data_IF_243930568859
#
_entry.id   IF_243930568859
#
_cell.length_a   1.000
_cell.length_b   1.000
_cell.length_c   1.000
_cell.angle_alpha   90.00
_cell.angle_beta   90.00
_cell.angle_gamma   90.00
#
_symmetry.space_group_name_H-M   'P 1'
#
loop_
_entity.id
_entity.type
_entity.pdbx_description
1 polymer ?
#
# COMPACT_ATOMS: atom_id res chain seq x y z
N UNK A 1 -16.95 3.84 -33.77
CA UNK A 1 -15.84 2.68 -34.21
C UNK A 1 -15.96 1.69 -33.13
N UNK A 2 -15.97 0.50 -33.48
CA UNK A 2 -16.02 -0.58 -32.23
C UNK A 2 -14.87 -1.16 -32.59
N UNK A 3 -13.70 -1.80 -32.02
CA UNK A 3 -12.92 -2.62 -31.68
C UNK A 3 -12.82 -3.50 -30.64
N UNK A 4 -13.59 -4.43 -31.52
CA UNK A 4 -13.81 -5.78 -30.46
C UNK A 4 -12.17 -6.21 -30.23
N UNK A 5 -12.27 -6.98 -29.31
CA UNK A 5 -11.35 -7.64 -28.27
C UNK A 5 -11.06 -8.90 -29.38
N UNK A 6 -9.98 -9.49 -29.65
CA UNK A 6 -9.35 -11.20 -30.58
C UNK A 6 -10.44 -11.76 -29.57
N UNK A 7 -11.24 -12.45 -29.81
CA UNK A 7 -11.30 -13.73 -29.63
C UNK A 7 -11.02 -14.66 -30.15
N UNK A 8 -9.53 -15.07 -28.90
CA UNK A 8 -9.11 -16.60 -29.35
C UNK A 8 -10.20 -17.41 -29.15
N UNK A 9 -10.68 -18.57 -30.11
CA UNK A 9 -11.16 -19.51 -30.22
C UNK A 9 -11.25 -20.37 -29.29
N UNK A 10 -10.76 -20.20 -27.58
CA UNK A 10 -10.57 -20.91 -27.08
C UNK A 10 -12.19 -21.23 -26.57
N UNK A 11 -12.42 -22.27 -26.47
CA UNK A 11 -14.25 -23.37 -25.88
C UNK A 11 -14.13 -22.15 -24.45
N UNK A 12 -15.50 -21.74 -24.36
CA UNK A 12 -15.40 -21.42 -22.75
C UNK A 12 -15.26 -22.64 -22.21
N UNK A 13 -14.62 -22.29 -20.99
CA UNK A 13 -14.31 -23.62 -19.97
C UNK A 13 -15.53 -24.53 -19.77
N UNK A 14 -15.65 -25.39 -19.35
CA UNK A 14 -16.77 -26.48 -19.34
C UNK A 14 -17.31 -25.59 -17.82
N UNK A 15 -18.63 -25.50 -17.98
CA UNK A 15 -19.41 -24.91 -16.93
C UNK A 15 -18.71 -25.75 -15.25
N UNK A 16 -18.15 -24.75 -14.62
CA UNK A 16 -17.86 -25.75 -13.38
C UNK A 16 -19.12 -25.96 -12.51
N UNK A 17 -19.08 -27.33 -12.37
CA UNK A 17 -20.23 -27.71 -11.64
C UNK A 17 -19.93 -28.09 -10.47
N UNK A 18 -20.66 -27.02 -10.02
CA UNK A 18 -20.28 -26.66 -8.26
C UNK A 18 -20.96 -27.72 -7.32
N UNK A 19 -21.84 -28.74 -8.01
CA UNK A 19 -22.35 -29.78 -7.31
C UNK A 19 -21.49 -30.92 -7.00
N UNK A 20 -20.13 -30.71 -8.17
CA UNK A 20 -19.57 -31.84 -8.08
C UNK A 20 -18.65 -31.78 -6.84
N UNK A 21 -18.11 -31.27 -5.30
CA UNK A 21 -17.57 -31.12 -4.20
C UNK A 21 -16.33 -31.10 -4.52
N UNK A 22 -15.74 -30.86 -5.82
CA UNK A 22 -14.46 -30.38 -5.76
C UNK A 22 -14.75 -28.63 -5.75
N UNK A 23 -14.10 -27.83 -4.50
CA UNK A 23 -13.84 -27.00 -4.10
C UNK A 23 -12.13 -26.83 -4.49
N UNK A 24 -12.34 -26.33 -6.04
CA UNK A 24 -11.15 -26.07 -6.64
C UNK A 24 -10.18 -24.32 -6.07
N UNK A 25 -9.48 -24.53 -5.58
CA UNK A 25 -9.14 -23.49 -4.66
C UNK A 25 -8.89 -22.15 -5.67
N UNK A 26 -9.56 -21.54 -6.14
CA UNK A 26 -9.32 -20.09 -6.50
C UNK A 26 -9.28 -19.82 -5.02
N UNK A 27 -8.29 -18.59 -5.24
CA UNK A 27 -7.72 -17.80 -3.89
C UNK A 27 -8.72 -16.77 -3.77
N UNK A 28 -9.80 -17.39 -2.61
CA UNK A 28 -10.98 -16.76 -2.54
C UNK A 28 -10.42 -16.07 -1.14
N UNK A 29 -10.57 -15.79 0.03
CA UNK A 29 -11.06 -15.90 1.41
C UNK A 29 -11.95 -16.03 1.70
N UNK A 30 -11.82 -17.66 2.14
CA UNK A 30 -13.03 -18.96 2.75
C UNK A 30 -13.02 -18.82 3.67
N UNK A 31 -14.30 -18.37 4.52
CA UNK A 31 -14.47 -18.87 6.05
C UNK A 31 -13.70 -19.89 6.36
N UNK A 32 -13.15 -19.77 7.98
CA UNK A 32 -12.71 -21.24 8.15
C UNK A 32 -13.59 -22.16 8.20
N UNK A 33 -14.94 -21.96 8.44
CA UNK A 33 -16.27 -22.76 8.51
C UNK A 33 -16.65 -23.53 6.89
N UNK A 34 -16.26 -22.63 5.64
CA UNK A 34 -16.82 -22.78 4.23
C UNK A 34 -15.20 -23.48 4.46
N UNK A 35 -14.12 -24.05 4.68
CA UNK A 35 -13.32 -24.70 4.92
C UNK A 35 -13.24 -25.67 5.42
N UNK A 36 -13.76 -26.03 6.40
CA UNK A 36 -13.98 -26.95 7.08
C UNK A 36 -14.86 -27.72 6.39
N UNK A 37 -15.93 -27.06 6.63
CA UNK A 37 -17.22 -27.61 5.62
C UNK A 37 -17.13 -28.55 4.20
N UNK A 38 -16.21 -28.40 3.73
CA UNK A 38 -15.82 -28.56 2.14
C UNK A 38 -14.75 -29.58 2.62
N UNK A 39 -13.55 -29.77 3.49
CA UNK A 39 -13.48 -30.43 4.28
C UNK A 39 -13.60 -31.93 4.46
N UNK A 40 -14.69 -32.04 5.39
CA UNK A 40 -15.22 -32.72 6.32
C UNK A 40 -16.00 -33.29 4.96
N UNK A 41 -16.90 -32.64 3.94
CA UNK A 41 -17.32 -33.62 2.64
C UNK A 41 -16.57 -34.31 1.89
N UNK A 42 -15.04 -33.50 1.79
CA UNK A 42 -14.06 -34.38 1.11
C UNK A 42 -13.84 -35.69 1.83
N UNK A 43 -14.36 -35.47 2.72
CA UNK A 43 -13.63 -36.43 3.95
C UNK A 43 -12.21 -36.38 3.89
N UNK A 44 -11.59 -35.40 4.22
CA UNK A 44 -10.57 -34.94 4.42
C UNK A 44 -10.45 -33.97 6.84
N UNK A 45 -11.23 -34.66 7.44
CA UNK A 45 -12.18 -34.01 8.38
C UNK A 45 -10.40 -34.41 9.55
N UNK A 46 -9.85 -35.10 9.58
CA UNK A 46 -8.55 -35.40 10.15
C UNK A 46 -7.28 -34.82 10.25
N UNK A 47 -7.49 -34.53 8.59
CA UNK A 47 -6.41 -32.64 8.33
C UNK A 47 -6.43 -31.54 9.04
N UNK A 48 -7.83 -31.48 8.82
CA UNK A 48 -8.42 -30.19 9.46
C UNK A 48 -8.13 -30.17 10.61
N UNK A 49 -8.78 -31.16 11.93
CA UNK A 49 -9.05 -30.92 13.45
C UNK A 49 -7.31 -31.53 13.44
N UNK A 50 -6.25 -31.91 13.06
CA UNK A 50 -4.85 -31.63 13.11
C UNK A 50 -4.36 -30.15 13.32
N UNK A 51 -4.75 -29.86 11.71
CA UNK A 51 -4.43 -28.22 11.91
C UNK A 51 -5.23 -27.41 12.83
N UNK A 52 -6.05 -27.77 12.78
CA UNK A 52 -6.95 -26.85 14.49
C UNK A 52 -6.08 -27.48 16.20
N UNK A 53 -5.76 -28.13 16.27
CA UNK A 53 -5.18 -28.89 17.22
C UNK A 53 -3.86 -28.00 17.08
N UNK A 54 -2.69 -28.04 16.15
CA UNK A 54 -1.45 -27.68 15.95
C UNK A 54 -1.97 -25.86 16.18
N UNK A 55 -2.83 -24.94 15.55
CA UNK A 55 -3.06 -23.63 15.42
C UNK A 55 -4.29 -23.71 16.69
N UNK A 56 -4.51 -23.94 18.16
CA UNK A 56 -5.09 -23.26 19.19
C UNK A 56 -5.83 -21.82 18.55
N UNK A 57 -6.92 -22.00 19.27
CA UNK A 57 -7.92 -20.94 18.99
C UNK A 57 -7.48 -19.29 20.05
N UNK A 58 -6.37 -19.64 20.79
CA UNK A 58 -5.90 -18.52 21.20
C UNK A 58 -4.65 -17.68 20.50
N UNK A 59 -4.41 -18.55 19.19
CA UNK A 59 -3.13 -18.23 18.84
C UNK A 59 -3.85 -16.53 17.87
N UNK A 60 -2.82 -15.23 17.61
CA UNK A 60 -3.10 -14.35 17.40
C UNK A 60 -3.66 -14.14 16.00
N UNK A 61 -5.01 -13.65 15.94
CA UNK A 61 -5.68 -13.89 14.40
C UNK A 61 -4.49 -13.11 13.36
N UNK A 62 -4.31 -14.47 12.58
CA UNK A 62 -3.98 -13.81 11.32
C UNK A 62 -3.95 -12.55 10.41
N UNK A 63 -3.59 -11.93 9.63
CA UNK A 63 -4.46 -10.95 8.61
C UNK A 63 -5.58 -11.08 7.88
N UNK A 64 -5.59 -12.27 7.65
CA UNK A 64 -6.36 -12.73 6.83
C UNK A 64 -7.86 -13.29 8.48
N UNK A 65 -7.71 -13.17 9.46
CA UNK A 65 -8.94 -13.96 10.10
C UNK A 65 -9.68 -12.41 11.18
N UNK A 66 -8.80 -11.22 10.48
CA UNK A 66 -9.69 -10.23 10.95
C UNK A 66 -11.07 -10.14 10.25
N UNK A 67 -12.68 -9.72 10.92
CA UNK A 67 -13.45 -9.44 10.36
C UNK A 67 -13.59 -7.93 9.14
N UNK A 68 -12.53 -7.88 9.23
CA UNK A 68 -12.72 -6.06 8.42
C UNK A 68 -11.47 -6.63 7.28
N UNK A 69 -10.68 -7.58 6.67
CA UNK A 69 -9.81 -7.25 6.56
C UNK A 69 -10.10 -7.40 4.43
N UNK A 70 -9.87 -6.38 4.62
CA UNK A 70 -10.03 -5.86 2.84
C UNK A 70 -8.39 -6.29 2.92
N UNK A 71 -7.77 -6.77 1.71
CA UNK A 71 -6.23 -6.73 1.58
C UNK A 71 -5.20 -5.25 2.39
N UNK A 72 -4.25 -5.59 2.74
CA UNK A 72 -3.80 -4.53 3.91
C UNK A 72 -3.49 -3.30 2.68
N UNK A 73 -2.83 -3.67 1.80
CA UNK A 73 -2.42 -2.90 0.10
C UNK A 73 -3.28 -1.83 0.14
N UNK A 74 -4.67 -2.09 0.18
CA UNK A 74 -5.77 -1.05 0.25
C UNK A 74 -5.09 0.47 1.18
N UNK A 75 -4.60 0.18 2.16
CA UNK A 75 -4.00 1.10 2.95
C UNK A 75 -2.74 1.83 2.11
N UNK A 76 -1.83 1.31 1.19
CA UNK A 76 -1.03 2.16 0.93
C UNK A 76 -1.20 2.38 -0.09
N UNK A 77 -2.57 1.76 -1.44
CA UNK A 77 -2.93 2.65 -2.64
C UNK A 77 -3.63 3.73 -2.23
N UNK A 78 -4.27 3.80 -0.73
CA UNK A 78 -5.08 5.29 -0.98
C UNK A 78 -4.10 6.12 -0.11
N UNK A 79 -2.89 5.77 -0.06
CA UNK A 79 -2.13 6.55 0.20
C UNK A 79 -1.37 6.83 -1.05
N UNK A 80 -1.09 6.35 -1.69
CA UNK A 80 -0.74 6.88 -3.15
C UNK A 80 -1.70 7.75 -4.11
N UNK A 81 -2.58 7.40 -4.28
CA UNK A 81 -3.64 7.85 -5.01
C UNK A 81 -4.17 9.35 -4.04
N UNK A 82 -4.27 9.59 -2.58
CA UNK A 82 -4.18 11.02 -2.44
C UNK A 82 -2.79 11.60 -2.49
N UNK A 83 -1.61 11.30 -2.78
CA UNK A 83 -0.89 12.32 -3.34
C UNK A 83 -1.09 13.30 -4.53
N UNK A 84 -0.77 14.06 -4.85
CA UNK A 84 -1.14 14.50 -5.76
C UNK A 84 0.46 14.56 -6.90
N UNK A 85 0.10 14.53 -8.00
CA UNK A 85 1.74 13.86 -9.55
C UNK A 85 2.17 13.28 -8.94
N UNK A 86 1.82 11.83 -8.77
CA UNK A 86 1.88 10.22 -8.12
C UNK A 86 1.22 9.47 -8.93
N UNK A 87 1.94 8.68 -9.93
CA UNK A 87 1.47 7.50 -10.35
C UNK A 87 1.65 6.37 -9.28
N UNK A 88 0.81 5.45 -9.30
CA UNK A 88 0.39 4.03 -8.53
C UNK A 88 0.77 2.77 -9.39
N UNK A 89 1.66 1.90 -9.57
CA UNK A 89 1.57 0.72 -10.32
C UNK A 89 1.35 -0.71 -8.81
N UNK A 90 0.87 -1.07 -9.76
CA UNK A 90 0.09 -2.27 -8.58
C UNK A 90 0.97 -3.95 -9.88
N UNK A 91 1.88 -4.72 -8.92
CA UNK A 91 2.11 -5.63 -9.54
C UNK A 91 1.65 -6.71 -8.34
N UNK A 92 0.99 -7.55 -9.05
CA UNK A 92 -0.34 -8.83 -8.53
C UNK A 92 -0.51 -9.66 -9.56
N UNK A 93 -1.67 -10.20 -8.87
CA UNK A 93 -3.16 -11.02 -9.44
C UNK A 93 -3.81 -9.68 -9.94
N UNK A 94 -4.61 -10.27 -11.03
CA UNK A 94 -5.49 -9.15 -11.75
C UNK A 94 -6.99 -9.29 -10.80
N UNK A 95 -7.30 -10.49 -10.25
CA UNK A 95 -8.39 -9.69 -9.06
C UNK A 95 -8.28 -9.30 -7.81
N UNK A 96 -6.70 -9.53 -7.41
CA UNK A 96 -6.43 -8.47 -6.10
C UNK A 96 -6.51 -7.01 -6.28
N UNK A 97 -5.91 -6.18 -7.78
CA UNK A 97 -5.90 -4.94 -8.29
C UNK A 97 -7.18 -4.38 -8.71
N UNK A 98 -8.02 -5.27 -9.42
CA UNK A 98 -9.62 -4.75 -9.55
C UNK A 98 -10.14 -4.66 -8.37
N UNK A 99 -10.25 -5.98 -7.73
CA UNK A 99 -10.50 -5.33 -5.90
C UNK A 99 -10.36 -4.06 -5.22
N UNK A 100 -8.63 -3.90 -4.61
CA UNK A 100 -8.40 -2.75 -4.54
C UNK A 100 -8.73 -1.82 -5.27
N UNK A 101 -8.27 -1.57 -6.94
CA UNK A 101 -8.86 -0.48 -7.53
C UNK A 101 -10.14 0.24 -7.47
N UNK A 102 -11.04 -0.84 -7.65
CA UNK A 102 -12.71 -0.57 -7.43
C UNK A 102 -13.36 -0.28 -6.20
N UNK A 103 -12.66 -0.90 -4.89
CA UNK A 103 -12.42 -0.24 -3.78
C UNK A 103 -12.45 0.83 -3.75
N UNK A 104 -10.97 1.43 -4.18
CA UNK A 104 -10.50 2.91 -4.36
C UNK A 104 -11.20 3.94 -5.02
N UNK A 105 -11.74 3.68 -5.72
CA UNK A 105 -13.16 4.37 -6.84
C UNK A 105 -14.54 4.70 -5.61
N UNK A 106 -14.78 3.15 -5.29
CA UNK A 106 -15.90 3.43 -4.28
C UNK A 106 -15.73 4.67 -3.18
N UNK A 107 -14.50 4.77 -2.84
CA UNK A 107 -14.36 6.22 -1.35
C UNK A 107 -13.79 6.86 -2.28
N UNK A 108 -14.11 7.44 -3.38
CA UNK A 108 -13.85 8.83 -3.69
C UNK A 108 -12.44 8.59 -4.68
N UNK A 109 -11.70 7.59 -4.77
CA UNK A 109 -9.91 7.96 -5.11
C UNK A 109 -10.14 7.70 -6.53
N UNK A 110 -10.34 8.40 -7.68
CA UNK A 110 -10.88 8.34 -8.99
C UNK A 110 -9.36 8.57 -9.99
N UNK A 111 -8.02 8.46 -9.25
CA UNK A 111 -6.75 8.60 -9.89
C UNK A 111 -6.64 7.05 -10.17
N UNK A 112 -6.31 7.17 -11.61
CA UNK A 112 -5.35 6.04 -12.68
C UNK A 112 -4.25 4.77 -11.66
N UNK A 113 -4.57 3.75 -11.58
CA UNK A 113 -3.58 2.56 -11.04
C UNK A 113 -3.25 2.23 -12.45
N UNK A 114 -1.91 1.99 -12.55
CA UNK A 114 -1.23 1.69 -13.35
C UNK A 114 -1.04 -0.36 -12.62
N UNK A 115 -1.00 -1.15 -14.12
CA UNK A 115 -0.96 -3.00 -13.72
C UNK A 115 -0.36 -3.30 -14.46
N UNK A 116 0.74 -4.26 -13.78
CA UNK A 116 1.56 -4.79 -13.99
C UNK A 116 1.49 -6.52 -13.84
N UNK A 117 0.78 -7.36 -14.93
CA UNK A 117 0.65 -8.80 -14.99
C UNK A 117 1.45 -9.50 -14.82
N UNK A 118 1.25 -10.60 -14.32
CA UNK A 118 2.43 -11.87 -14.61
C UNK A 118 1.66 -13.22 -14.61
N UNK A 119 2.94 -13.72 -15.47
CA UNK A 119 2.40 -15.62 -15.11
C UNK A 119 3.36 -16.20 -14.79
N UNK A 120 2.96 -17.53 -14.56
CA UNK A 120 4.29 -18.65 -13.87
C UNK A 120 5.56 -18.48 -14.33
N UNK A 121 5.42 -18.38 -16.51
CA UNK A 121 6.70 -17.99 -16.93
C UNK A 121 7.20 -16.67 -16.45
N UNK A 122 6.79 -15.37 -16.48
CA UNK A 122 7.25 -14.18 -16.12
C UNK A 122 7.77 -14.24 -14.25
N UNK A 123 7.30 -15.27 -13.58
CA UNK A 123 8.05 -15.12 -12.19
C UNK A 123 8.90 -16.39 -12.20
N UNK A 124 9.40 -17.21 -12.73
CA UNK A 124 10.54 -18.11 -12.71
C UNK A 124 11.41 -17.69 -13.26
N UNK A 125 10.91 -17.13 -14.68
CA UNK A 125 12.47 -16.52 -15.28
C UNK A 125 12.98 -15.04 -14.98
N UNK A 126 12.50 -14.61 -14.19
CA UNK A 126 12.46 -13.48 -13.36
C UNK A 126 11.99 -12.22 -14.35
N UNK A 127 11.30 -12.65 -15.34
CA UNK A 127 10.91 -11.47 -16.06
C UNK A 127 10.03 -10.43 -16.09
N UNK A 128 9.49 -10.64 -14.60
CA UNK A 128 8.38 -9.47 -13.74
C UNK A 128 8.73 -8.33 -13.53
N UNK A 129 10.32 -8.64 -13.23
CA UNK A 129 10.90 -7.22 -12.58
C UNK A 129 11.28 -6.34 -13.88
N UNK A 130 11.72 -7.26 -15.01
CA UNK A 130 11.92 -6.35 -16.51
C UNK A 130 10.55 -5.84 -16.78
N UNK A 131 9.47 -6.43 -16.86
CA UNK A 131 8.05 -5.51 -16.88
C UNK A 131 7.71 -4.88 -16.41
N UNK A 132 7.86 -5.24 -14.67
CA UNK A 132 7.64 -3.59 -13.65
C UNK A 132 8.94 -2.65 -14.41
N UNK A 133 9.94 -2.52 -13.78
CA UNK A 133 11.02 -1.31 -14.78
C UNK A 133 10.35 -0.84 -16.14
N UNK A 134 9.97 -1.40 -17.01
CA UNK A 134 9.34 -0.75 -18.67
C UNK A 134 8.13 -0.11 -18.20
N UNK A 135 7.89 -0.72 -17.37
CA UNK A 135 6.30 -0.47 -16.93
C UNK A 135 6.43 0.77 -16.37
N UNK A 136 7.34 1.32 -15.69
CA UNK A 136 7.85 2.46 -14.85
C UNK A 136 8.52 3.36 -15.73
N UNK A 137 9.73 3.22 -16.64
CA UNK A 137 10.37 4.05 -17.31
C UNK A 137 9.39 4.51 -18.49
N UNK A 138 8.33 3.72 -18.95
CA UNK A 138 6.87 4.51 -20.01
C UNK A 138 6.70 5.73 -19.33
N UNK A 139 6.65 5.08 -17.27
CA UNK A 139 5.97 6.13 -17.07
C UNK A 139 6.10 7.62 -16.54
N UNK A 140 7.66 7.78 -16.52
CA UNK A 140 8.55 8.65 -15.73
C UNK A 140 8.43 9.67 -16.52
N UNK A 141 7.52 10.33 -16.18
CA UNK A 141 7.26 11.93 -17.07
C UNK A 141 7.47 13.09 -16.05
N UNK A 142 8.25 13.86 -15.69
CA UNK A 142 8.65 14.72 -14.54
C UNK A 142 7.29 16.03 -15.31
N UNK A 143 6.89 16.20 -16.44
CA UNK A 143 6.07 16.85 -16.48
C UNK A 143 4.60 16.82 -15.62
N UNK A 144 4.22 15.63 -15.70
CA UNK A 144 3.13 14.84 -15.03
C UNK A 144 3.54 14.36 -13.86
N UNK A 145 4.38 13.88 -13.24
CA UNK A 145 4.63 13.18 -11.70
C UNK A 145 5.94 13.90 -11.65
N UNK A 146 5.54 13.49 -10.30
CA UNK A 146 6.69 13.72 -8.89
C UNK A 146 7.54 12.54 -8.51
N UNK A 147 6.46 11.40 -8.66
CA UNK A 147 6.62 10.40 -8.10
C UNK A 147 6.07 9.68 -8.26
N UNK A 148 6.54 8.42 -8.50
CA UNK A 148 6.02 6.50 -9.06
C UNK A 148 6.27 5.86 -7.80
N UNK A 149 5.14 5.07 -7.52
CA UNK A 149 5.25 4.05 -6.00
C UNK A 149 4.56 2.52 -7.03
N UNK A 150 6.03 1.93 -6.54
CA UNK A 150 5.65 0.54 -7.20
C UNK A 150 5.49 0.11 -6.07
N UNK A 151 4.03 -0.66 -6.28
CA UNK A 151 3.93 -1.95 -4.94
C UNK A 151 3.92 -3.42 -5.53
N UNK A 152 4.20 -4.25 -4.85
CA UNK A 152 4.20 -5.56 -4.61
C UNK A 152 3.26 -6.25 -4.26
N UNK A 153 2.31 -6.79 -4.47
CA UNK A 153 1.63 -7.67 -3.58
C UNK A 153 1.52 -8.69 -3.18
N UNK A 154 0.87 -9.98 -3.09
CA UNK A 154 1.67 -10.82 -2.15
C UNK A 154 2.54 -12.13 -3.59
N UNK A 155 2.03 -12.26 -4.49
CA UNK A 155 2.71 -12.99 -5.01
C UNK A 155 3.94 -12.52 -5.52
N UNK A 156 4.50 -11.45 -6.17
CA UNK A 156 5.47 -11.02 -6.30
C UNK A 156 6.19 -10.44 -5.42
N UNK A 157 5.57 -10.56 -3.95
CA UNK A 157 6.71 -10.45 -2.95
C UNK A 157 7.48 -11.65 -2.79
N UNK A 158 6.43 -12.51 -2.20
CA UNK A 158 6.54 -14.09 -2.43
C UNK A 158 7.66 -14.82 -2.98
N UNK A 159 7.74 -14.21 -4.55
CA UNK A 159 8.49 -14.41 -5.92
C UNK A 159 9.87 -13.73 -5.59
N UNK A 160 9.91 -12.84 -4.12
CA UNK A 160 11.45 -12.19 -4.38
C UNK A 160 11.50 -10.94 -5.33
N UNK A 161 10.26 -10.41 -5.52
CA UNK A 161 11.08 -9.10 -6.89
C UNK A 161 11.21 -8.12 -6.03
N UNK A 162 12.57 -7.85 -6.88
CA UNK A 162 13.30 -6.95 -6.19
C UNK A 162 13.66 -4.93 -6.58
N UNK A 163 12.14 -5.11 -5.95
CA UNK A 163 11.86 -3.55 -6.59
C UNK A 163 13.05 -2.35 -6.23
N UNK A 164 14.01 -2.54 -5.21
CA UNK A 164 14.89 -2.13 -4.63
C UNK A 164 16.15 -1.52 -6.05
N UNK A 165 15.78 -2.71 -7.04
CA UNK A 165 17.20 -2.58 -7.79
C UNK A 165 16.25 -1.41 -9.43
N UNK A 166 15.05 -0.91 -8.79
CA UNK A 166 14.34 -0.08 -9.99
C UNK A 166 15.35 1.23 -9.69
N UNK A 167 16.24 1.59 -8.93
CA UNK A 167 16.91 2.98 -8.71
C UNK A 167 16.18 3.60 -8.25
N UNK A 168 16.70 5.17 -7.54
CA UNK A 168 15.69 6.37 -6.63
C UNK A 168 15.13 6.80 -7.66
N UNK A 169 15.44 7.23 -9.09
CA UNK A 169 14.75 7.86 -10.06
C UNK A 169 14.80 7.68 -11.36
N UNK A 170 13.89 7.92 -12.24
CA UNK A 170 14.19 7.42 -13.55
C UNK A 170 13.65 8.87 -14.38
N UNK A 171 14.44 9.54 -15.46
CA UNK A 171 14.05 10.68 -16.36
C UNK A 171 13.91 12.01 -14.82
N UNK A 172 14.10 11.75 -13.95
CA UNK A 172 13.95 12.83 -12.85
C UNK A 172 12.68 12.57 -11.75
N UNK A 173 11.89 11.42 -12.17
CA UNK A 173 10.79 11.03 -11.63
C UNK A 173 11.13 10.30 -10.34
N UNK A 174 10.99 10.71 -9.00
CA UNK A 174 11.30 9.45 -7.80
C UNK A 174 10.62 8.14 -8.17
N UNK A 175 11.23 7.40 -7.58
CA UNK A 175 10.54 5.84 -7.58
C UNK A 175 10.75 5.27 -6.66
N UNK A 176 9.63 4.87 -6.14
CA UNK A 176 9.30 4.34 -4.69
C UNK A 176 8.63 3.34 -4.66
N UNK A 177 9.51 1.82 -4.58
CA UNK A 177 9.01 0.39 -3.93
C UNK A 177 8.59 0.17 -3.05
N UNK A 178 7.96 -0.67 -2.42
CA UNK A 178 7.08 -1.23 -1.51
C UNK A 178 6.92 -2.63 -1.85
N UNK A 179 6.94 -3.25 -1.10
CA UNK A 179 5.87 -5.04 -0.85
C UNK A 179 5.31 -4.46 0.49
N UNK A 180 3.84 -5.06 0.21
CA UNK A 180 2.46 -4.76 0.58
C UNK A 180 1.56 -6.27 0.65
N UNK A 181 2.87 -7.48 1.02
CA UNK A 181 2.24 -8.78 0.79
C UNK A 181 1.27 -8.64 1.82
N UNK A 182 -0.48 -9.37 1.70
CA UNK A 182 -1.67 -9.87 2.60
C UNK A 182 -1.04 -10.36 3.72
N UNK A 183 0.15 -11.49 3.32
CA UNK A 183 0.08 -12.08 4.85
C UNK A 183 1.23 -11.57 5.55
N UNK A 184 1.96 -11.17 5.12
CA UNK A 184 2.88 -9.80 5.90
C UNK A 184 2.42 -8.71 6.76
N UNK A 185 1.38 -7.83 6.48
CA UNK A 185 0.65 -6.68 6.67
C UNK A 185 -0.20 -6.57 7.26
N UNK A 186 -0.46 -6.55 8.71
CA UNK A 186 -1.76 -7.12 9.44
C UNK A 186 -2.96 -5.95 9.09
N UNK A 187 -2.97 -4.68 8.78
CA UNK A 187 -3.62 -3.46 9.30
C UNK A 187 -3.38 -3.00 7.48
N UNK A 188 -4.72 -2.35 7.44
CA UNK A 188 -4.68 -0.84 6.58
C UNK A 188 -3.71 0.25 7.10
N UNK A 189 -3.55 0.36 8.46
CA UNK A 189 -3.40 1.22 8.99
C UNK A 189 -1.50 1.29 8.92
N UNK A 190 -1.08 0.02 8.88
CA UNK A 190 0.38 -0.44 8.57
C UNK A 190 1.25 -0.10 7.92
N UNK A 191 0.02 -0.87 6.56
CA UNK A 191 0.13 -0.46 4.94
C UNK A 191 0.41 0.58 4.93
N UNK A 192 -0.27 1.60 4.99
CA UNK A 192 -0.05 3.19 4.83
C UNK A 192 1.11 3.62 5.23
N UNK A 193 1.67 3.00 6.35
CA UNK A 193 2.89 3.86 7.20
C UNK A 193 3.99 2.60 6.49
N UNK A 194 4.03 1.74 5.64
CA UNK A 194 5.13 0.98 4.71
C UNK A 194 5.22 2.36 3.84
N UNK A 195 4.19 2.81 3.26
CA UNK A 195 4.36 3.64 2.04
C UNK A 195 4.80 5.48 2.74
N UNK A 196 4.47 5.57 3.80
CA UNK A 196 4.83 6.67 4.50
C UNK A 196 6.01 7.04 5.00
N UNK A 197 6.34 5.69 5.38
CA UNK A 197 7.70 5.50 5.82
C UNK A 197 8.68 5.41 4.77
N UNK A 198 8.66 4.83 3.32
CA UNK A 198 9.36 5.10 2.77
C UNK A 198 9.66 6.41 1.71
N UNK A 199 8.24 7.13 1.99
CA UNK A 199 8.46 8.54 1.31
C UNK A 199 9.43 9.07 2.23
N UNK A 200 9.11 9.28 3.71
CA UNK A 200 9.43 9.89 4.71
C UNK A 200 11.28 9.79 4.36
N UNK A 201 11.74 8.41 4.29
CA UNK A 201 12.73 7.82 4.04
C UNK A 201 13.87 8.59 3.01
N UNK A 202 13.08 8.63 1.85
CA UNK A 202 13.39 9.45 0.30
C UNK A 202 14.16 10.74 0.57
N UNK A 203 12.53 11.59 1.08
CA UNK A 203 12.29 12.98 1.49
C UNK A 203 13.46 13.27 2.08
N UNK A 204 14.11 12.50 3.33
CA UNK A 204 15.19 13.11 4.30
C UNK A 204 16.43 12.87 3.55
N UNK A 205 16.26 11.90 2.69
CA UNK A 205 17.71 11.94 1.72
C UNK A 205 17.96 13.09 1.15
N UNK A 206 16.80 13.32 0.49
CA UNK A 206 17.06 14.45 -0.47
C UNK A 206 17.49 15.61 0.17
N UNK A 207 16.82 15.66 1.58
CA UNK A 207 17.05 16.90 2.65
C UNK A 207 18.44 17.00 2.88
N UNK A 208 18.81 15.74 2.99
CA UNK A 208 20.51 15.41 3.60
C UNK A 208 21.18 15.84 2.22
N UNK A 209 20.73 15.95 1.08
CA UNK A 209 21.78 16.03 -0.31
C UNK A 209 21.57 17.78 -0.68
N UNK A 210 20.81 18.57 -0.24
CA UNK A 210 20.87 19.24 -0.30
C UNK A 210 19.25 20.32 -0.45
N UNK A 211 19.51 21.79 -1.09
CA UNK A 211 18.36 22.57 -0.88
C UNK A 211 17.35 21.53 -1.88
N UNK A 212 15.94 21.86 -0.92
CA UNK A 212 14.77 21.30 -1.29
C UNK A 212 13.30 22.17 -1.38
N UNK A 213 12.61 21.70 -2.60
CA UNK A 213 11.26 22.50 -2.43
C UNK A 213 11.11 23.24 -1.08
N UNK A 214 10.62 24.54 -0.67
CA UNK A 214 10.26 25.35 -0.45
C UNK A 214 8.39 25.01 0.27
N UNK A 215 8.03 25.03 1.73
CA UNK A 215 6.74 24.69 1.87
C UNK A 215 5.59 26.00 0.98
N UNK A 216 4.91 25.65 1.04
CA UNK A 216 3.91 26.36 0.02
C UNK A 216 3.59 27.49 1.01
N UNK A 217 2.92 27.16 2.45
CA UNK A 217 2.70 27.90 3.67
C UNK A 217 3.88 27.70 4.14
N UNK A 218 4.41 29.16 4.88
CA UNK A 218 5.24 28.99 6.20
C UNK A 218 4.77 29.85 7.25
N UNK A 219 5.24 29.31 8.43
CA UNK A 219 4.48 29.70 9.92
C UNK A 219 5.78 30.18 10.31
N UNK A 220 5.39 31.34 11.41
CA UNK A 220 6.17 31.98 12.06
C UNK A 220 6.25 31.06 13.65
N UNK A 221 5.57 30.52 14.01
CA UNK A 221 5.01 29.74 14.61
C UNK A 221 5.78 28.14 14.50
N UNK A 222 6.34 27.61 15.84
CA UNK A 222 6.47 26.30 15.29
C UNK A 222 5.65 25.49 15.24
N UNK A 223 5.84 24.21 14.13
CA UNK A 223 4.83 23.73 13.54
C UNK A 223 4.78 22.24 14.31
N UNK A 224 3.41 21.70 14.21
CA UNK A 224 3.17 20.43 14.69
C UNK A 224 3.00 19.39 13.60
N UNK A 225 3.84 18.66 12.99
CA UNK A 225 3.45 17.51 11.89
C UNK A 225 2.46 16.61 12.84
N UNK A 226 1.25 16.26 12.38
CA UNK A 226 0.28 15.50 12.55
C UNK A 226 0.47 13.75 12.10
N UNK A 227 0.58 13.02 12.39
CA UNK A 227 1.72 11.48 12.26
C UNK A 227 0.32 10.65 11.93
N UNK A 228 -0.52 10.15 10.85
CA UNK A 228 -1.08 9.05 11.10
C UNK A 228 -2.18 9.56 10.00
N UNK A 229 -3.72 8.93 10.03
CA UNK A 229 -4.73 9.31 9.43
C UNK A 229 -5.86 9.75 10.23
N UNK A 230 -5.51 10.74 9.55
CA UNK A 230 -6.92 11.93 10.17
C UNK A 230 -8.54 11.55 9.81
N UNK A 231 -8.73 10.60 10.52
CA UNK A 231 -9.79 10.20 10.32
C UNK A 231 -10.15 9.21 11.73
N UNK A 232 -10.94 9.92 12.22
CA UNK A 232 -12.25 11.10 12.46
C UNK A 232 -11.64 12.14 12.85
N UNK A 233 -10.29 12.28 12.83
CA UNK A 233 -9.72 13.76 13.46
C UNK A 233 -9.50 15.05 12.64
N UNK A 234 -9.66 15.80 12.56
CA UNK A 234 -9.66 17.46 11.60
C UNK A 234 -8.93 17.93 11.79
N UNK A 235 -7.39 18.17 10.94
CA UNK A 235 -6.36 19.06 11.01
C UNK A 235 -6.48 20.87 11.19
N UNK A 236 -8.08 20.85 10.92
CA UNK A 236 -8.43 22.43 10.86
C UNK A 236 -8.57 22.85 12.71
N UNK A 237 -9.68 21.89 12.60
CA UNK A 237 -9.44 21.83 14.52
C UNK A 237 -8.73 21.71 15.27
N UNK A 238 -8.04 21.02 14.98
CA UNK A 238 -6.43 20.77 15.33
C UNK A 238 -5.53 21.90 15.81
N UNK A 239 -5.53 22.53 14.57
CA UNK A 239 -4.83 23.79 14.44
C UNK A 239 -5.14 24.90 14.94
N UNK A 240 -6.53 25.28 14.98
CA UNK A 240 -7.44 26.21 16.29
C UNK A 240 -7.01 25.37 17.41
N UNK A 241 -6.88 24.59 18.10
CA UNK A 241 -6.53 24.38 19.43
C UNK A 241 -5.07 24.73 19.68
N UNK A 242 -4.29 24.47 18.79
CA UNK A 242 -2.76 24.70 18.88
C UNK A 242 -2.48 26.23 19.02
N UNK A 243 -3.75 26.90 18.61
CA UNK A 243 -2.66 28.22 18.33
C UNK A 243 -2.67 28.93 19.23
N UNK A 244 -3.76 28.51 20.63
CA UNK A 244 -3.53 29.54 21.83
C UNK A 244 -2.50 29.26 22.35
N UNK A 245 -1.47 28.21 22.07
CA UNK A 245 -0.54 27.92 22.43
C UNK A 245 0.96 28.48 22.06
N UNK A 246 0.41 28.96 20.83
CA UNK A 246 1.56 29.58 20.52
C UNK A 246 2.12 28.60 19.20
N UNK A 247 1.26 27.61 18.92
CA UNK A 247 2.10 26.12 17.48
C UNK A 247 1.23 26.40 16.78
N UNK A 248 1.37 25.90 15.50
CA UNK A 248 0.94 26.00 14.20
C UNK A 248 0.73 24.12 13.83
N UNK A 249 -0.52 24.62 13.20
CA UNK A 249 -0.50 23.01 13.02
C UNK A 249 0.40 22.83 11.35
N UNK A 250 1.20 21.99 11.25
CA UNK A 250 2.30 21.21 10.40
C UNK A 250 1.32 20.53 9.06
N UNK A 251 2.08 19.90 8.18
CA UNK A 251 1.42 19.09 7.56
C UNK A 251 1.03 17.32 8.04
N UNK A 252 0.01 16.89 7.75
CA UNK A 252 -0.20 15.68 7.84
C UNK A 252 -0.03 14.85 7.36
N UNK A 253 0.86 13.65 7.88
CA UNK A 253 1.22 12.48 7.35
C UNK A 253 0.26 11.03 7.40
N UNK A 254 0.40 10.58 6.23
CA UNK A 254 0.37 10.63 5.36
C UNK A 254 0.18 12.24 4.29
N UNK A 255 1.30 12.49 3.50
CA UNK A 255 1.25 14.00 2.67
C UNK A 255 0.30 14.07 1.68
N UNK A 256 0.11 15.39 0.93
CA UNK A 256 -1.02 15.06 -0.37
C UNK A 256 -0.36 15.35 -1.36
N UNK A 257 1.18 16.33 -1.03
CA UNK A 257 2.09 16.81 -2.24
C UNK A 257 3.67 16.51 -1.56
N UNK A 258 3.94 15.86 -2.33
CA UNK A 258 5.83 16.01 -2.22
C UNK A 258 6.47 16.94 -1.25
N UNK A 259 6.29 17.63 -1.93
CA UNK A 259 7.01 18.99 -0.57
C UNK A 259 6.31 19.30 0.55
N UNK A 260 4.98 18.86 0.82
CA UNK A 260 4.91 18.87 2.60
C UNK A 260 5.55 17.48 3.28
N UNK A 261 6.32 16.30 2.35
CA UNK A 261 7.20 15.74 3.44
C UNK A 261 8.40 16.72 4.15
N UNK A 262 9.23 17.28 3.29
CA UNK A 262 10.25 18.18 3.91
C UNK A 262 9.60 19.49 4.92
N UNK A 263 8.35 19.54 4.53
CA UNK A 263 8.02 20.20 5.31
C UNK A 263 7.30 19.61 6.93
N UNK A 264 7.22 18.51 7.13
CA UNK A 264 7.11 17.17 7.98
C UNK A 264 8.09 17.29 8.31
N UNK A 265 9.21 17.08 8.07
CA UNK A 265 10.61 16.70 8.22
C UNK A 265 11.10 17.94 8.85
N UNK A 266 10.77 19.30 8.85
CA UNK A 266 11.39 20.58 9.79
C UNK A 266 10.33 20.45 10.80
N UNK A 267 9.62 19.85 11.08
CA UNK A 267 8.67 20.09 12.45
C UNK A 267 9.18 20.17 13.54
N UNK A 268 8.65 20.99 14.76
CA UNK A 268 9.12 21.51 15.77
C UNK A 268 9.03 20.09 16.89
N UNK A 269 8.16 19.56 16.76
CA UNK A 269 7.27 18.25 17.05
C UNK A 269 6.27 17.68 15.77
N UNK A 270 6.15 16.12 16.49
CA UNK A 270 5.64 15.35 15.47
C UNK A 270 4.29 14.79 16.70
N UNK A 271 3.02 15.06 16.11
CA UNK A 271 2.43 14.47 17.20
C UNK A 271 1.70 13.17 16.68
N UNK A 272 2.05 11.70 17.09
CA UNK A 272 1.86 10.51 16.47
C UNK A 272 0.44 10.09 16.96
N UNK A 273 -0.68 10.28 16.34
CA UNK A 273 -2.56 10.16 16.49
C UNK A 273 -2.47 9.04 16.20
N UNK A 274 -1.93 7.99 15.92
CA UNK A 274 -2.04 6.75 15.61
C UNK A 274 -0.75 5.48 15.79
N UNK A 275 -1.35 4.53 16.63
CA UNK A 275 -0.28 4.14 17.29
C UNK A 275 0.42 2.54 16.16
N UNK A 276 -0.22 2.76 14.94
CA UNK A 276 0.78 2.13 13.81
C UNK A 276 1.98 2.27 12.81
N UNK A 277 1.76 3.80 12.74
CA UNK A 277 2.89 4.59 12.17
C UNK A 277 4.39 3.99 12.77
N UNK A 278 4.85 3.02 12.49
CA UNK A 278 6.07 2.76 13.25
C UNK A 278 7.78 3.03 12.41
N UNK A 279 7.41 2.84 10.92
CA UNK A 279 8.41 3.24 9.68
C UNK A 279 8.32 4.65 9.95
N UNK A 280 7.14 5.26 10.17
CA UNK A 280 7.00 6.94 10.00
C UNK A 280 7.60 7.43 10.66
N UNK A 281 7.42 6.88 11.95
CA UNK A 281 8.27 7.61 13.65
C UNK A 281 10.04 7.27 13.45
N UNK A 282 10.50 6.16 13.20
CA UNK A 282 11.44 5.67 13.20
C UNK A 282 12.18 6.90 11.69
N UNK A 283 11.72 7.30 11.09
CA UNK A 283 12.12 8.51 9.75
C UNK A 283 12.37 9.71 10.41
N UNK A 284 11.24 10.51 12.01
CA UNK A 284 11.20 11.35 12.10
C UNK A 284 12.44 11.08 13.19
N UNK A 285 12.57 10.18 14.17
CA UNK A 285 13.52 10.02 14.81
C UNK A 285 14.86 9.86 14.33
N UNK A 286 15.02 9.23 13.41
CA UNK A 286 16.36 9.80 12.21
C UNK A 286 16.59 11.43 11.89
N UNK A 287 15.70 12.02 11.50
CA UNK A 287 15.73 13.59 11.53
C UNK A 287 15.88 14.11 12.87
N UNK A 288 15.99 13.63 13.84
CA UNK A 288 15.93 14.18 14.89
C UNK A 288 14.75 14.85 15.20
N UNK A 289 13.59 14.88 15.28
CA UNK A 289 12.50 14.96 15.65
C UNK A 289 12.01 14.58 16.55
N UNK A 290 11.40 15.39 18.01
CA UNK A 290 10.93 15.03 18.87
C UNK A 290 9.26 14.49 18.49
N UNK A 291 9.20 12.75 19.23
CA UNK A 291 7.60 12.64 19.10
C UNK A 291 7.25 12.53 20.27
N UNK A 292 5.59 12.89 20.17
CA UNK A 292 4.29 12.84 21.12
C UNK A 292 3.01 11.94 21.17
N UNK A 293 2.94 11.06 21.84
CA UNK A 293 1.34 10.37 21.58
C UNK A 293 1.72 9.15 21.77
#
# INVERSE_FOLDING_TARGET
MSDAFPTNGNRAPDRIDLDAGAVKSGGACSSKDTMREAARTAGKSDILDQYAADYPVDAAAGPHDQPQSMCPAFGSLRVGLRMRRTATVLSGSACCVYGLTFTSHFYGARRTVGYVPFSSETLVTGKLFEDIKEAVEGLADPENYDAIIVTNLCVPTASGVPLRLLGKAINGVRIIGIDVPGFGIPTHAEAKDVLAGAMLNYAREEVAAGPVAAPRERSDLPTVTLLGEMFPADPVVIGQMLAPLGLAAGPVVPTREWRELYAALDCAVVAAIHPFYTASIREFEAAGRPIIG
#
